data_IF_350261348635
#
_entry.id   IF_350261348635
#
_cell.length_a   1.000
_cell.length_b   1.000
_cell.length_c   1.000
_cell.angle_alpha   90.00
_cell.angle_beta   90.00
_cell.angle_gamma   90.00
#
_symmetry.space_group_name_H-M   'P 1'
#
loop_
_entity.id
_entity.type
_entity.pdbx_description
1 polymer ?
#
# COMPACT_ATOMS: atom_id res chain seq x y z
N UNK A 1 16.03 -19.54 5.79
CA UNK A 1 14.56 -18.51 5.23
C UNK A 1 14.77 -17.46 5.45
N UNK A 2 15.26 -16.48 6.55
CA UNK A 2 14.98 -15.23 6.76
C UNK A 2 16.30 -14.53 6.23
N UNK A 3 17.36 -14.99 5.96
CA UNK A 3 18.21 -14.76 5.27
C UNK A 3 17.93 -14.64 3.76
N UNK A 4 17.94 -15.66 3.53
CA UNK A 4 17.62 -15.75 1.87
C UNK A 4 16.53 -15.05 1.34
N UNK A 5 15.31 -14.46 2.37
CA UNK A 5 14.68 -13.67 1.64
C UNK A 5 15.59 -11.83 2.28
N UNK A 6 15.77 -11.89 2.79
CA UNK A 6 16.50 -10.19 3.10
C UNK A 6 17.63 -10.44 1.92
N UNK A 7 18.49 -11.54 1.65
CA UNK A 7 19.36 -11.21 0.01
C UNK A 7 18.61 -10.95 -0.88
N UNK A 8 17.09 -11.55 -1.21
CA UNK A 8 16.93 -11.26 -2.43
C UNK A 8 16.26 -10.16 -2.31
N UNK A 9 15.82 -9.37 -1.47
CA UNK A 9 15.33 -8.28 -1.19
C UNK A 9 16.19 -7.22 -1.23
N UNK A 10 17.28 -7.29 -0.74
CA UNK A 10 18.46 -6.74 -1.25
C UNK A 10 19.40 -6.29 -2.22
N UNK A 11 18.97 -7.71 -3.00
CA UNK A 11 19.52 -8.07 -4.38
C UNK A 11 18.66 -7.80 -5.66
N UNK A 12 18.22 -7.98 -5.23
CA UNK A 12 16.61 -7.46 -6.25
C UNK A 12 15.28 -7.33 -5.42
N UNK A 13 15.20 -6.00 -5.37
CA UNK A 13 14.35 -4.44 -4.65
C UNK A 13 13.47 -4.72 -5.39
N UNK A 14 13.20 -4.82 -6.68
CA UNK A 14 12.28 -4.39 -7.57
C UNK A 14 10.70 -5.80 -7.78
N UNK A 15 12.28 -6.41 -8.27
CA UNK A 15 11.32 -8.12 -8.28
C UNK A 15 11.06 -8.45 -7.11
N UNK A 16 11.23 -8.87 -5.63
CA UNK A 16 11.04 -9.03 -5.17
C UNK A 16 9.41 -8.01 -4.33
N UNK A 17 9.79 -6.83 -4.36
CA UNK A 17 8.50 -6.23 -3.98
C UNK A 17 7.29 -6.63 -4.97
N UNK A 18 7.55 -6.46 -5.99
CA UNK A 18 6.56 -6.76 -7.53
C UNK A 18 5.73 -8.13 -6.78
N UNK A 19 6.84 -9.00 -6.71
CA UNK A 19 6.34 -10.52 -6.01
C UNK A 19 5.62 -10.63 -4.91
N UNK A 20 5.99 -9.69 -3.90
CA UNK A 20 5.42 -9.23 -2.37
C UNK A 20 3.91 -8.46 -2.77
N UNK A 21 3.66 -7.85 -3.34
CA UNK A 21 2.59 -7.08 -3.46
C UNK A 21 1.91 -7.88 -4.53
N UNK A 22 2.21 -8.47 -5.49
CA UNK A 22 1.31 -9.68 -6.15
C UNK A 22 0.40 -10.72 -5.56
N UNK A 23 1.37 -11.18 -4.62
CA UNK A 23 0.69 -12.56 -4.20
C UNK A 23 -0.11 -11.57 -2.89
N UNK A 24 0.42 -10.90 -1.70
CA UNK A 24 -0.01 -10.12 -1.04
C UNK A 24 -1.99 -9.03 -1.39
N UNK A 25 -1.15 -8.74 -2.18
CA UNK A 25 -2.76 -7.42 -2.81
C UNK A 25 -3.73 -8.33 -3.18
N UNK A 26 -3.58 -9.69 -4.43
CA UNK A 26 -4.51 -10.24 -4.83
C UNK A 26 -4.95 -11.35 -3.76
N UNK A 27 -4.39 -12.02 -2.57
CA UNK A 27 -4.83 -12.82 -1.63
C UNK A 27 -6.07 -11.47 -0.90
N UNK A 28 -5.44 -10.35 -0.09
CA UNK A 28 -6.01 -9.55 0.06
C UNK A 28 -7.68 -9.11 -0.46
N UNK A 29 -7.96 -8.76 -1.98
CA UNK A 29 -8.99 -9.00 -2.58
C UNK A 29 -10.02 -9.75 -2.17
N UNK A 30 -9.59 -11.27 -2.85
CA UNK A 30 -9.89 -12.38 -2.58
C UNK A 30 -10.76 -12.66 -1.40
N UNK A 31 -10.05 -12.36 -0.08
CA UNK A 31 -10.19 -12.75 1.07
C UNK A 31 -11.16 -11.41 1.61
N UNK A 32 -11.21 -9.89 1.23
CA UNK A 32 -12.41 -8.55 0.94
C UNK A 32 -13.54 -9.45 0.58
N UNK A 33 -13.32 -9.86 -0.90
CA UNK A 33 -14.53 -10.12 -1.33
C UNK A 33 -15.34 -11.33 -0.48
N UNK A 34 -14.55 -12.64 -0.24
CA UNK A 34 -14.85 -13.88 0.47
C UNK A 34 -15.54 -13.20 1.82
N UNK A 35 -14.94 -11.80 2.43
CA UNK A 35 -15.53 -11.33 3.54
C UNK A 35 -17.48 -10.87 3.53
N UNK A 36 -17.06 -9.64 2.14
CA UNK A 36 -18.45 -8.97 1.97
C UNK A 36 -19.54 -10.08 1.35
N UNK A 37 -19.32 -11.18 0.48
CA UNK A 37 -20.02 -11.98 0.09
C UNK A 37 -20.42 -13.65 0.67
N UNK A 38 -19.85 -13.18 2.09
CA UNK A 38 -19.81 -14.30 2.80
C UNK A 38 -19.67 -16.01 2.45
N UNK A 39 -19.02 -15.56 0.64
CA UNK A 39 -18.69 -17.24 -0.02
C UNK A 39 -17.39 -16.75 -0.40
N UNK A 40 -16.33 -17.43 -1.24
CA UNK A 40 -15.66 -17.54 -1.83
C UNK A 40 -16.01 -17.58 -3.28
N UNK A 41 -15.52 -16.12 -3.87
CA UNK A 41 -15.44 -15.40 -5.05
C UNK A 41 -14.25 -16.09 -5.61
N UNK A 42 -14.14 -16.26 -6.93
CA UNK A 42 -12.76 -16.70 -7.73
C UNK A 42 -13.19 -15.78 -8.84
N UNK A 43 -11.89 -14.41 -9.67
CA UNK A 43 -12.20 -14.30 -10.74
C UNK A 43 -12.17 -14.94 -11.52
N UNK A 44 -12.61 -14.45 -12.74
CA UNK A 44 -12.57 -15.15 -14.02
C UNK A 44 -10.82 -15.36 -14.53
N UNK A 45 -10.63 -16.50 -15.05
CA UNK A 45 -8.68 -16.85 -15.49
C UNK A 45 -7.93 -15.24 -15.49
N UNK A 46 -8.99 -14.74 -17.01
CA UNK A 46 -8.28 -12.99 -17.09
C UNK A 46 -7.98 -12.05 -16.51
N UNK A 47 -9.18 -11.86 -15.44
CA UNK A 47 -9.31 -10.72 -14.32
C UNK A 47 -8.09 -11.11 -13.72
N UNK A 48 -7.92 -12.27 -13.03
CA UNK A 48 -6.81 -12.66 -12.02
C UNK A 48 -5.83 -12.43 -12.37
N UNK A 49 -5.39 -12.77 -13.85
CA UNK A 49 -4.16 -12.65 -14.36
C UNK A 49 -3.78 -11.00 -14.60
N UNK A 50 -4.51 -10.46 -14.71
CA UNK A 50 -4.66 -8.31 -14.85
C UNK A 50 -4.40 -8.38 -13.32
N UNK A 51 -5.15 -8.35 -12.79
CA UNK A 51 -5.12 -8.07 -10.67
C UNK A 51 -3.69 -8.54 -10.32
N UNK A 52 -3.30 -9.29 -10.98
CA UNK A 52 -1.58 -10.15 -10.49
C UNK A 52 -0.82 -8.92 -11.04
N UNK A 53 -0.79 -8.64 -12.21
CA UNK A 53 0.09 -7.52 -13.21
C UNK A 53 -0.45 -5.99 -12.52
N UNK A 54 -1.42 -5.82 -12.27
CA UNK A 54 -1.56 -4.56 -11.57
C UNK A 54 -1.15 -4.67 -10.31
N UNK A 55 -1.21 -5.23 -9.43
CA UNK A 55 -0.14 -5.48 -8.08
C UNK A 55 0.83 -5.48 -8.22
N UNK A 56 1.67 -6.37 -9.20
CA UNK A 56 3.22 -6.55 -9.39
C UNK A 56 3.47 -5.36 -9.83
N UNK A 57 3.18 -4.31 -10.68
CA UNK A 57 3.48 -2.96 -11.10
C UNK A 57 3.28 -2.26 -9.98
N UNK A 58 2.46 -2.14 -9.16
CA UNK A 58 2.16 -1.42 -7.73
C UNK A 58 3.26 -1.11 -7.13
N UNK A 59 3.55 -3.04 -6.85
CA UNK A 59 4.84 -3.11 -6.11
C UNK A 59 6.05 -2.71 -6.23
N UNK A 60 6.17 -2.29 -7.44
CA UNK A 60 7.39 -1.67 -8.09
C UNK A 60 7.24 -0.08 -7.77
N UNK A 61 5.94 0.48 -8.08
CA UNK A 61 5.76 2.19 -7.56
C UNK A 61 6.00 2.09 -6.10
N UNK A 62 5.22 1.21 -5.41
CA UNK A 62 5.76 1.55 -3.80
C UNK A 62 6.91 1.37 -3.42
N UNK A 63 8.08 0.66 -4.20
CA UNK A 63 9.49 0.61 -3.62
C UNK A 63 10.38 1.54 -4.16
N UNK A 64 9.43 2.32 -5.38
CA UNK A 64 9.94 3.74 -5.69
C UNK A 64 9.60 4.72 -4.74
N UNK A 65 8.01 4.45 -4.32
CA UNK A 65 7.58 6.04 -3.62
C UNK A 65 8.40 5.97 -2.66
N UNK A 66 8.45 4.72 -1.63
CA UNK A 66 9.13 4.42 -0.61
C UNK A 66 10.24 5.21 0.04
N UNK A 67 11.49 4.71 -0.93
CA UNK A 67 12.53 5.49 -1.46
C UNK A 67 12.92 7.03 -1.69
N UNK A 68 11.66 6.92 -2.77
CA UNK A 68 11.86 8.36 -3.02
C UNK A 68 11.48 9.81 -1.60
N UNK A 69 10.26 9.45 -0.90
CA UNK A 69 9.88 10.28 0.27
C UNK A 69 10.75 9.85 1.25
N UNK A 70 11.77 9.08 1.23
CA UNK A 70 12.64 8.88 2.22
C UNK A 70 13.80 10.21 2.00
N UNK A 71 13.80 10.40 0.85
CA UNK A 71 14.60 11.33 0.13
C UNK A 71 14.48 12.52 0.11
N UNK A 72 13.13 12.97 -0.41
CA UNK A 72 11.97 13.69 0.02
C UNK A 72 12.20 14.75 0.84
N UNK A 73 11.81 13.91 2.32
CA UNK A 73 11.90 14.82 3.69
C UNK A 73 13.09 14.80 3.99
N UNK A 74 14.22 14.00 3.58
CA UNK A 74 15.44 14.85 3.84
C UNK A 74 15.88 15.95 2.84
N UNK A 75 15.38 16.11 2.61
CA UNK A 75 15.53 16.86 1.05
C UNK A 75 14.67 18.21 1.76
N UNK A 76 13.69 18.27 2.44
CA UNK A 76 13.28 19.61 2.92
C UNK A 76 13.38 19.96 4.21
N UNK A 77 14.28 18.87 4.94
CA UNK A 77 14.77 19.31 6.47
C UNK A 77 16.20 20.14 5.99
N UNK A 78 16.91 19.42 5.06
CA UNK A 78 18.30 20.08 4.40
C UNK A 78 18.03 21.66 3.95
N UNK A 79 16.83 21.77 3.45
CA UNK A 79 16.32 23.25 2.81
C UNK A 79 15.78 24.00 3.64
N UNK A 80 15.59 23.12 4.98
CA UNK A 80 14.98 24.33 6.29
C UNK A 80 13.23 24.36 5.70
N UNK A 81 12.82 23.49 5.15
CA UNK A 81 10.99 23.68 5.27
C UNK A 81 10.44 22.75 5.61
N UNK A 82 11.33 21.67 6.75
CA UNK A 82 10.35 21.07 7.26
C UNK A 82 11.20 20.66 8.50
N UNK A 83 11.06 20.76 9.82
CA UNK A 83 11.74 20.60 10.88
C UNK A 83 12.68 20.00 11.30
N UNK A 84 13.84 20.42 11.82
CA UNK A 84 15.38 19.53 11.83
C UNK A 84 15.19 18.43 13.06
N UNK A 85 14.64 18.60 13.93
CA UNK A 85 14.35 17.48 15.01
C UNK A 85 13.78 16.52 14.60
N UNK A 86 13.23 16.52 13.38
CA UNK A 86 12.70 14.85 12.73
C UNK A 86 13.90 14.09 12.59
N UNK A 87 15.27 14.95 12.47
CA UNK A 87 16.33 13.34 11.75
C UNK A 87 16.55 13.42 13.43
N UNK A 88 16.56 13.74 14.78
CA UNK A 88 16.87 13.41 16.07
C UNK A 88 15.84 11.96 16.66
N UNK A 89 14.84 11.94 16.02
CA UNK A 89 13.98 10.65 16.06
C UNK A 89 13.38 9.79 15.07
N UNK A 90 13.81 8.41 15.23
CA UNK A 90 13.08 7.58 14.22
C UNK A 90 11.89 7.25 13.70
N UNK A 91 10.96 7.56 15.24
CA UNK A 91 9.37 7.96 14.79
C UNK A 91 8.81 8.87 13.99
N UNK A 92 9.25 10.49 14.37
CA UNK A 92 9.26 11.95 13.53
C UNK A 92 9.78 11.58 12.25
N UNK A 93 10.33 10.49 11.91
CA UNK A 93 11.09 10.73 11.03
C UNK A 93 10.41 9.58 10.36
N UNK A 94 10.24 8.26 10.30
CA UNK A 94 8.86 7.71 10.12
C UNK A 94 7.32 8.25 9.49
N UNK A 95 6.96 9.01 10.78
CA UNK A 95 5.78 9.93 10.20
C UNK A 95 5.78 11.08 9.31
N UNK A 96 7.04 11.77 9.63
CA UNK A 96 6.65 12.39 8.10
C UNK A 96 7.08 12.13 7.15
N UNK A 97 7.40 10.99 6.86
CA UNK A 97 7.81 10.22 5.97
C UNK A 97 6.61 9.96 5.37
N UNK A 98 6.14 9.12 6.07
CA UNK A 98 4.34 8.23 6.17
C UNK A 98 3.06 9.75 5.90
N UNK A 99 3.44 10.62 6.64
CA UNK A 99 2.84 12.02 6.17
C UNK A 99 2.74 12.25 4.64
N UNK A 100 3.80 12.89 3.85
CA UNK A 100 3.86 13.04 2.83
C UNK A 100 3.76 11.93 1.45
N UNK A 101 4.18 10.94 2.16
CA UNK A 101 3.58 9.77 1.16
C UNK A 101 1.88 9.55 1.05
N UNK A 102 1.47 9.59 2.41
CA UNK A 102 -0.16 9.60 2.05
C UNK A 102 -0.65 10.34 1.50
N UNK A 103 -0.22 11.73 1.40
CA UNK A 103 -0.92 13.36 1.27
C UNK A 103 -0.83 13.26 0.01
N UNK A 104 0.75 13.03 -0.78
CA UNK A 104 0.93 13.29 -2.04
C UNK A 104 0.88 12.24 -2.90
N UNK A 105 1.50 10.71 -2.67
CA UNK A 105 1.14 9.56 -3.37
C UNK A 105 -0.07 9.09 -3.14
N UNK A 106 -0.33 8.80 -1.86
CA UNK A 106 -1.80 8.10 -1.62
C UNK A 106 -3.04 7.87 -2.48
N UNK A 107 -3.24 9.20 -2.95
CA UNK A 107 -4.70 9.65 -3.07
C UNK A 107 -4.47 9.12 -5.22
N UNK A 108 -3.54 9.54 -5.84
CA UNK A 108 -3.02 9.21 -6.73
C UNK A 108 -2.95 7.51 -7.40
N UNK A 109 -2.30 6.82 -6.35
CA UNK A 109 -2.59 5.30 -6.29
C UNK A 109 -3.86 4.76 -6.04
N UNK A 110 -4.25 5.13 -4.94
CA UNK A 110 -5.90 4.52 -4.61
C UNK A 110 -6.95 4.89 -5.66
N UNK A 111 -6.71 5.92 -6.57
CA UNK A 111 -7.67 6.29 -7.61
C UNK A 111 -6.79 5.53 -8.66
N UNK A 112 -6.04 5.19 -9.22
CA UNK A 112 -5.12 4.42 -10.20
C UNK A 112 -5.44 2.73 -9.77
N UNK A 113 -5.29 2.48 -8.97
CA UNK A 113 -6.07 1.25 -8.70
C UNK A 113 -7.23 0.71 -8.69
N UNK A 114 -8.08 2.10 -8.00
CA UNK A 114 -9.58 2.02 -8.26
C UNK A 114 -10.18 2.10 -9.85
N UNK A 115 -9.25 2.59 -10.47
CA UNK A 115 -9.42 2.72 -12.16
C UNK A 115 -9.27 1.41 -12.52
N UNK A 116 -8.25 0.93 -12.24
CA UNK A 116 -8.23 -0.20 -13.23
C UNK A 116 -8.93 -1.70 -12.63
N UNK A 117 -8.73 -1.57 -11.22
CA UNK A 117 -9.93 -2.28 -10.78
C UNK A 117 -10.90 -2.57 -11.84
N UNK A 118 -11.86 -1.41 -11.75
CA UNK A 118 -12.98 -0.79 -12.23
C UNK A 118 -12.96 -1.24 -14.16
N UNK A 119 -11.93 -1.05 -14.86
CA UNK A 119 -11.70 -1.14 -16.29
C UNK A 119 -11.96 -2.89 -16.51
N UNK A 120 -10.74 -3.70 -14.91
CA UNK A 120 -11.14 -4.91 -15.33
C UNK A 120 -12.36 -5.38 -15.28
N UNK A 121 -13.04 -4.97 -14.22
CA UNK A 121 -14.24 -5.63 -14.12
C UNK A 121 -15.75 -4.89 -14.70
N UNK A 122 -14.88 -3.70 -15.86
CA UNK A 122 -16.09 -3.30 -16.36
C UNK A 122 -17.04 -2.48 -15.68
N UNK A 123 -16.82 -1.81 -14.64
CA UNK A 123 -18.13 -1.33 -13.89
C UNK A 123 -17.78 0.08 -13.68
N UNK A 124 -18.22 0.73 -13.52
CA UNK A 124 -18.45 2.46 -13.19
C UNK A 124 -17.60 2.97 -12.00
N UNK A 125 -17.14 4.24 -11.85
CA UNK A 125 -16.33 5.01 -10.71
C UNK A 125 -17.83 5.00 -9.90
N UNK A 126 -17.27 4.29 -8.69
CA UNK A 126 -17.89 4.57 -7.53
C UNK A 126 -17.37 5.88 -6.89
N UNK A 127 -17.61 6.87 -6.92
CA UNK A 127 -17.10 8.23 -6.03
C UNK A 127 -16.99 8.47 -4.64
N UNK A 128 -18.16 7.96 -3.89
CA UNK A 128 -18.35 8.09 -2.57
C UNK A 128 -17.11 6.71 -1.72
N UNK A 129 -17.60 5.61 -2.60
CA UNK A 129 -16.62 4.57 -2.03
C UNK A 129 -14.97 5.01 -2.66
N UNK A 130 -14.36 5.65 -3.60
CA UNK A 130 -13.42 6.35 -3.62
C UNK A 130 -13.03 7.60 -2.54
N UNK A 131 -13.83 8.45 -2.29
CA UNK A 131 -13.77 9.71 -0.79
C UNK A 131 -13.17 8.69 0.56
N UNK A 132 -14.09 7.98 1.09
CA UNK A 132 -13.98 6.82 1.72
C UNK A 132 -12.48 5.73 1.68
N UNK A 133 -11.97 6.08 0.87
CA UNK A 133 -10.73 5.15 0.53
C UNK A 133 -9.88 6.87 0.85
N UNK A 134 -9.75 7.54 0.18
CA UNK A 134 -9.05 8.53 0.53
C UNK A 134 -9.23 8.58 1.96
N UNK A 135 -10.37 8.99 2.42
CA UNK A 135 -10.32 9.27 4.10
C UNK A 135 -9.65 8.34 4.64
N UNK A 136 -9.39 7.29 4.22
CA UNK A 136 -8.52 6.31 5.26
C UNK A 136 -7.01 6.62 4.86
N UNK A 137 -6.33 7.28 4.18
CA UNK A 137 -5.26 7.33 4.38
C UNK A 137 -5.02 8.45 5.23
N UNK A 138 -5.58 8.96 6.19
CA UNK A 138 -5.83 9.55 7.55
C UNK A 138 -5.47 8.87 8.82
N UNK A 139 -6.47 8.34 8.84
CA UNK A 139 -7.02 7.41 10.09
C UNK A 139 -6.57 6.07 10.10
N UNK A 140 -5.95 5.37 9.09
CA UNK A 140 -5.68 4.23 8.94
C UNK A 140 -3.70 4.24 8.41
N UNK A 141 -4.13 4.61 7.15
CA UNK A 141 -2.83 4.60 6.40
C UNK A 141 -1.40 5.42 6.98
N UNK A 142 -1.52 6.36 7.74
CA UNK A 142 -0.33 7.61 8.43
C UNK A 142 -0.77 6.56 9.05
N UNK A 143 -1.09 6.50 10.77
CA UNK A 143 -0.62 5.38 11.34
C UNK A 143 0.03 4.19 10.82
N UNK A 144 -0.26 2.71 9.86
CA UNK A 144 0.10 2.30 9.58
C UNK A 144 1.68 2.19 8.66
N UNK A 145 1.84 3.05 8.34
CA UNK A 145 2.89 3.52 7.24
C UNK A 145 4.02 4.11 8.40
N UNK A 146 3.53 5.21 9.63
CA UNK A 146 4.48 5.27 10.34
C UNK A 146 5.00 4.16 11.08
N UNK A 147 4.43 2.99 11.60
CA UNK A 147 5.15 2.17 11.60
C UNK A 147 5.47 1.04 11.04
N UNK A 148 5.77 1.01 9.16
CA UNK A 148 6.36 0.24 8.38
C UNK A 148 7.88 0.97 8.00
N UNK A 149 7.86 2.64 8.27
CA UNK A 149 8.79 3.07 8.15
C UNK A 149 9.78 3.54 9.50
N UNK A 150 9.38 3.13 10.65
CA UNK A 150 10.23 2.51 11.28
C UNK A 150 10.87 1.40 11.51
N UNK A 151 10.71 0.16 10.55
CA UNK A 151 11.18 -0.59 10.58
C UNK A 151 12.36 -0.93 9.12
N UNK A 152 13.30 -1.56 9.44
CA UNK A 152 14.18 -1.74 8.39
C UNK A 152 14.29 -2.25 6.79
N UNK A 153 14.19 -1.46 5.87
CA UNK A 153 13.69 -1.55 4.64
C UNK A 153 13.43 -2.55 3.70
N UNK A 154 13.95 -3.77 4.47
CA UNK A 154 13.42 -4.97 3.67
C UNK A 154 12.49 -5.44 3.65
N UNK A 155 11.54 -4.89 5.18
CA UNK A 155 10.25 -5.10 5.66
C UNK A 155 9.22 -4.47 5.33
N UNK A 156 9.78 -3.24 4.99
CA UNK A 156 8.50 -2.18 4.76
C UNK A 156 7.32 -2.85 3.65
N UNK A 157 8.24 -3.16 2.26
CA UNK A 157 7.28 -3.40 0.84
C UNK A 157 6.37 -4.61 1.77
N UNK A 158 6.79 -5.66 2.13
CA UNK A 158 6.13 -6.76 2.78
C UNK A 158 4.87 -6.25 3.74
N UNK A 159 5.45 -5.60 4.43
CA UNK A 159 4.71 -4.84 5.64
C UNK A 159 3.39 -4.01 5.40
N UNK A 160 3.60 -3.08 4.42
CA UNK A 160 2.92 -2.43 3.93
C UNK A 160 1.32 -3.05 2.88
N UNK A 161 1.90 -4.21 2.28
CA UNK A 161 0.86 -5.30 1.90
C UNK A 161 -0.18 -5.86 2.74
N UNK A 162 0.59 -6.40 4.07
CA UNK A 162 0.18 -6.91 5.20
C UNK A 162 -1.03 -6.07 5.77
N UNK A 163 -0.73 -4.85 5.94
CA UNK A 163 -2.11 -3.32 6.08
C UNK A 163 -3.16 -3.29 5.19
N UNK A 164 -2.68 -3.58 3.65
CA UNK A 164 -4.07 -3.43 3.01
C UNK A 164 -4.98 -4.43 3.26
N UNK A 165 -4.07 -5.94 3.23
CA UNK A 165 -5.46 -6.96 4.25
C UNK A 165 -5.93 -6.79 5.09
N UNK A 166 -5.32 -6.36 6.18
CA UNK A 166 -5.94 -5.47 7.40
C UNK A 166 -7.36 -4.58 6.99
N UNK A 167 -7.08 -3.44 6.14
CA UNK A 167 -7.84 -2.70 6.06
C UNK A 167 -9.13 -3.09 5.26
N UNK A 168 -8.69 -4.26 4.22
CA UNK A 168 -9.74 -4.60 3.84
C UNK A 168 -10.56 -5.53 4.88
N UNK A 169 -10.18 -6.66 5.48
CA UNK A 169 -11.01 -7.06 6.42
C UNK A 169 -11.69 -6.47 7.46
N UNK A 170 -11.23 -4.88 7.52
CA UNK A 170 -12.04 -4.08 8.63
C UNK A 170 -13.06 -3.71 7.79
N UNK A 171 -12.88 -3.11 6.66
CA UNK A 171 -13.83 -2.42 5.48
C UNK A 171 -14.91 -3.28 5.65
N UNK A 172 -14.54 -4.68 5.24
CA UNK A 172 -15.05 -5.72 4.87
C UNK A 172 -16.59 -6.12 6.20
N UNK A 173 -15.83 -6.11 7.43
CA UNK A 173 -17.21 -6.46 8.42
C UNK A 173 -17.45 -5.18 8.42
N UNK A 174 -17.23 -3.94 8.31
CA UNK A 174 -18.28 -2.87 8.30
C UNK A 174 -19.48 -2.40 7.15
N UNK A 175 -19.03 -3.32 6.80
CA UNK A 175 -20.04 -3.22 4.88
C UNK A 175 -21.42 -4.39 5.17
N UNK A 176 -21.18 -4.83 6.11
CA UNK A 176 -22.21 -6.16 6.76
C UNK A 176 -23.10 -5.59 8.02
N UNK A 177 -22.69 -4.22 8.28
CA UNK A 177 -23.83 -3.72 9.34
C UNK A 177 -24.97 -2.98 8.38
N UNK A 178 -24.87 -3.20 7.34
CA UNK A 178 -25.71 -2.01 6.46
C UNK A 178 -26.63 -3.15 5.75
#
# INVERSE_FOLDING_TARGET
MIETYIYAVKTYPLITSAIQVAILGTFGELLAARIKLKRWYFFKPKELILKILVWAFLGITFKYAFTGFFGFVDSLIHKGFWFKEVNESLFLKAFSVSLFTNLLFGPVMILFHRWTDNFIEKKEMNWVSLQSAWASLLWFWIPAHTITFSLPAHLQIGLAAIWAIALGIILGFFSRSK
#
